data_IF_680814044326
#
_entry.id   IF_680814044326
#
_cell.length_a   1.000
_cell.length_b   1.000
_cell.length_c   1.000
_cell.angle_alpha   90.00
_cell.angle_beta   90.00
_cell.angle_gamma   90.00
#
_symmetry.space_group_name_H-M   'P 1'
#
loop_
_entity.id
_entity.type
_entity.pdbx_description
1 polymer ?
#
# COMPACT_ATOMS: atom_id res chain seq x y z
N UNK A 1 3.37 11.58 -1.79
CA UNK A 1 2.38 11.98 -2.03
C UNK A 1 1.33 11.99 -0.82
N UNK A 2 0.53 12.64 -0.96
CA UNK A 2 -0.25 12.75 0.47
C UNK A 2 -0.93 10.83 0.71
N UNK A 3 -1.12 10.77 1.93
CA UNK A 3 -1.49 9.37 2.62
C UNK A 3 -2.94 9.15 2.08
N UNK A 4 -3.99 9.99 1.98
CA UNK A 4 -4.92 9.30 0.82
C UNK A 4 -4.96 9.14 -0.61
N UNK A 5 -4.44 9.95 -0.88
CA UNK A 5 -4.00 9.61 -2.31
C UNK A 5 -3.45 8.24 -2.45
N UNK A 6 -2.07 7.98 -1.22
CA UNK A 6 -1.88 6.52 -1.36
C UNK A 6 -2.69 5.70 -1.38
N UNK A 7 -3.59 5.69 -0.45
CA UNK A 7 -4.74 4.78 0.21
C UNK A 7 -5.86 4.65 -1.28
N UNK A 8 -6.38 5.38 -1.79
CA UNK A 8 -7.16 5.84 -3.36
C UNK A 8 -6.66 4.71 -4.11
N UNK A 9 -5.43 4.80 -4.71
CA UNK A 9 -4.90 4.45 -5.69
C UNK A 9 -4.20 3.18 -5.36
N UNK A 10 -4.01 2.60 -4.32
CA UNK A 10 -3.90 1.07 -3.85
C UNK A 10 -4.86 0.42 -3.61
N UNK A 11 -6.00 0.85 -3.15
CA UNK A 11 -7.83 0.22 -3.09
C UNK A 11 -7.58 -0.41 -4.55
N UNK A 12 -7.78 1.31 -5.32
CA UNK A 12 -8.35 0.66 -6.42
C UNK A 12 -7.45 -0.20 -7.09
N UNK A 13 -6.26 -0.13 -7.27
CA UNK A 13 -5.65 -1.67 -7.87
C UNK A 13 -5.87 -2.94 -7.65
N UNK A 14 -6.18 -2.51 -6.04
CA UNK A 14 -6.30 -3.92 -5.31
C UNK A 14 -7.81 -4.40 -6.05
N UNK A 15 -9.11 -3.81 -5.28
CA UNK A 15 -10.21 -3.95 -6.30
C UNK A 15 -10.24 -4.15 -7.69
N UNK A 16 -9.25 -3.27 -8.48
CA UNK A 16 -9.20 -3.76 -9.90
C UNK A 16 -8.43 -5.23 -10.18
N UNK A 17 -7.94 -5.61 -9.29
CA UNK A 17 -7.45 -7.03 -9.41
C UNK A 17 -7.77 -8.29 -9.21
N UNK A 18 -8.96 -7.53 -7.86
CA UNK A 18 -10.11 -8.62 -7.02
C UNK A 18 -11.59 -8.83 -7.81
N UNK A 19 -11.38 -7.87 -8.66
CA UNK A 19 -12.98 -7.95 -9.81
C UNK A 19 -13.45 -8.96 -10.20
N UNK A 20 -12.65 -9.84 -11.24
CA UNK A 20 -12.82 -11.12 -11.35
C UNK A 20 -13.08 -12.04 -10.74
N UNK A 21 -12.51 -11.88 -9.84
CA UNK A 21 -12.70 -13.11 -8.91
C UNK A 21 -13.48 -13.07 -7.65
N UNK A 22 -14.20 -11.70 -7.37
CA UNK A 22 -15.21 -11.59 -6.22
C UNK A 22 -16.34 -12.59 -6.20
N UNK A 23 -16.86 -13.34 -7.18
CA UNK A 23 -17.89 -14.12 -7.60
C UNK A 23 -17.07 -15.59 -7.39
N UNK A 24 -16.11 -15.44 -6.96
CA UNK A 24 -15.29 -17.23 -7.11
C UNK A 24 -14.68 -17.22 -5.44
N UNK A 25 -14.41 -16.55 -4.66
CA UNK A 25 -13.06 -16.19 -4.15
C UNK A 25 -13.86 -15.58 -2.23
N UNK A 26 -13.75 -16.65 -1.48
CA UNK A 26 -14.54 -16.01 -0.35
C UNK A 26 -14.40 -14.77 0.34
N UNK A 27 -15.28 -14.15 0.58
CA UNK A 27 -15.86 -12.63 0.48
C UNK A 27 -15.13 -11.93 1.58
N UNK A 28 -14.54 -12.95 2.80
CA UNK A 28 -13.63 -12.79 3.85
C UNK A 28 -11.97 -12.70 3.67
N UNK A 29 -11.55 -13.20 2.21
CA UNK A 29 -10.21 -13.09 1.75
C UNK A 29 -10.02 -11.67 0.82
N UNK A 30 -11.40 -11.63 0.60
CA UNK A 30 -11.13 -10.49 -0.56
C UNK A 30 -11.17 -9.26 -0.10
N UNK A 31 -12.11 -9.25 1.30
CA UNK A 31 -11.94 -8.10 2.50
C UNK A 31 -10.56 -8.03 3.23
N UNK A 32 -9.96 -8.97 3.98
CA UNK A 32 -8.33 -9.23 4.23
C UNK A 32 -7.60 -8.76 3.46
N UNK A 33 -7.59 -9.22 1.77
CA UNK A 33 -6.81 -7.99 0.98
C UNK A 33 -6.84 -6.90 0.92
N UNK A 34 -8.16 -6.11 0.80
CA UNK A 34 -7.90 -4.89 1.05
C UNK A 34 -7.93 -4.14 1.95
N UNK A 35 -8.58 -4.49 3.20
CA UNK A 35 -8.01 -4.16 4.46
C UNK A 35 -6.41 -3.80 4.30
N UNK A 36 -5.69 -5.17 4.00
CA UNK A 36 -4.13 -5.24 4.09
C UNK A 36 -3.35 -4.03 2.94
N UNK A 37 -4.00 -4.11 2.00
CA UNK A 37 -3.76 -2.61 0.72
C UNK A 37 -3.88 -1.48 1.61
N UNK A 38 -5.27 -1.50 2.05
CA UNK A 38 -5.61 0.10 2.89
C UNK A 38 -4.28 0.28 3.77
N UNK A 39 -4.09 -0.49 4.81
CA UNK A 39 -3.24 -0.01 5.51
C UNK A 39 -2.14 -0.63 5.24
N UNK A 40 -1.34 -1.17 4.19
CA UNK A 40 -0.34 -1.58 3.98
C UNK A 40 0.10 -0.28 3.03
N UNK A 41 -0.83 0.67 2.22
CA UNK A 41 -0.40 1.90 1.54
C UNK A 41 -0.27 3.17 2.44
N UNK A 42 -0.27 2.91 3.39
CA UNK A 42 0.15 4.04 4.41
C UNK A 42 1.04 3.93 5.76
N UNK A 43 1.74 2.24 5.80
CA UNK A 43 2.90 1.91 6.43
C UNK A 43 4.18 2.48 6.65
N UNK A 44 4.83 3.00 5.06
CA UNK A 44 5.83 3.23 4.64
C UNK A 44 6.35 4.72 5.65
N UNK A 45 4.59 5.41 5.52
CA UNK A 45 4.64 7.03 6.33
C UNK A 45 4.69 7.21 7.42
N UNK A 46 5.10 6.06 8.41
CA UNK A 46 4.84 5.93 9.89
C UNK A 46 6.15 6.27 10.66
N UNK A 47 7.06 6.36 9.61
CA UNK A 47 8.11 6.92 9.68
C UNK A 47 8.30 8.70 10.19
N UNK A 48 7.28 9.35 9.78
CA UNK A 48 6.65 10.62 9.63
C UNK A 48 5.60 10.77 10.70
N UNK A 49 6.00 12.03 11.58
CA UNK A 49 4.81 11.98 12.95
C UNK A 49 3.64 13.23 12.08
N UNK A 50 3.79 13.52 11.05
CA UNK A 50 1.97 13.77 10.53
C UNK A 50 1.58 12.79 9.71
N UNK A 51 2.12 12.08 9.21
CA UNK A 51 1.36 11.34 8.22
C UNK A 51 -0.31 10.61 8.75
N UNK A 52 -0.90 10.55 7.38
CA UNK A 52 -1.78 10.01 7.75
C UNK A 52 -2.37 8.89 8.65
N UNK A 53 -1.48 7.65 8.68
CA UNK A 53 -1.55 6.87 9.72
C UNK A 53 -1.73 6.87 11.13
N UNK A 54 -1.51 8.38 11.42
CA UNK A 54 -1.15 9.45 13.00
C UNK A 54 -2.02 10.03 13.28
N UNK A 55 -3.18 10.69 12.10
CA UNK A 55 -4.09 11.51 12.43
C UNK A 55 -5.58 10.78 11.55
N UNK A 56 -5.49 10.18 11.04
CA UNK A 56 -6.99 9.71 10.22
C UNK A 56 -6.90 10.32 8.81
N UNK A 57 -7.96 10.09 8.51
CA UNK A 57 -8.34 11.09 7.36
C UNK A 57 -9.42 12.50 8.01
N UNK A 58 -9.15 13.51 7.68
CA UNK A 58 -9.96 14.60 8.09
C UNK A 58 -10.89 14.53 6.21
N UNK A 59 -12.23 14.44 6.64
CA UNK A 59 -13.20 14.48 5.34
C UNK A 59 -13.85 14.10 4.98
N UNK A 60 -15.31 14.25 3.94
CA UNK A 60 -16.35 13.37 3.61
C UNK A 60 -17.89 13.84 4.13
N UNK A 61 -18.70 13.78 3.39
CA UNK A 61 -20.39 14.16 3.97
C UNK A 61 -21.08 12.84 3.85
N UNK A 62 -22.35 12.87 4.89
CA UNK A 62 -22.63 11.93 5.22
C UNK A 62 -22.55 10.64 5.72
N UNK A 63 -23.08 9.13 5.74
CA UNK A 63 -21.95 7.94 5.88
C UNK A 63 -21.01 7.56 5.89
N UNK A 64 -20.00 8.72 4.54
CA UNK A 64 -18.88 8.37 4.70
C UNK A 64 -17.36 9.08 5.63
N UNK A 65 -18.54 10.09 6.06
CA UNK A 65 -17.73 10.95 6.72
C UNK A 65 -17.98 10.26 8.10
N UNK A 66 -19.00 9.17 8.50
CA UNK A 66 -18.92 8.34 9.82
C UNK A 66 -18.01 6.95 9.39
N UNK A 67 -18.13 6.49 8.57
CA UNK A 67 -16.78 5.33 8.27
C UNK A 67 -15.78 5.70 8.27
N UNK A 68 -15.36 6.80 7.74
CA UNK A 68 -14.04 7.53 8.07
C UNK A 68 -13.24 8.09 9.08
N UNK A 69 -14.56 8.51 9.90
CA UNK A 69 -14.18 8.71 11.60
C UNK A 69 -13.84 7.79 12.45
N UNK A 70 -14.02 6.24 11.81
CA UNK A 70 -13.52 5.36 12.24
C UNK A 70 -12.37 5.35 12.35
N UNK A 71 -11.08 5.39 11.60
CA UNK A 71 -9.89 5.13 10.75
C UNK A 71 -9.09 6.09 12.02
N UNK A 72 -9.50 7.10 12.56
CA UNK A 72 -8.95 7.87 13.40
C UNK A 72 -8.43 7.09 15.24
N UNK A 73 -9.57 5.78 15.20
CA UNK A 73 -9.19 5.10 16.29
C UNK A 73 -7.84 3.92 15.84
N UNK A 74 -8.33 3.47 14.72
CA UNK A 74 -7.76 1.90 14.34
C UNK A 74 -6.57 2.24 13.69
N UNK A 75 -6.30 3.69 13.03
CA UNK A 75 -5.00 3.61 12.40
C UNK A 75 -4.03 4.40 13.28
N UNK A 76 -4.23 5.12 13.78
CA UNK A 76 -3.23 5.62 14.94
C UNK A 76 -1.98 4.04 15.78
N UNK A 77 -3.24 3.63 16.21
CA UNK A 77 -2.85 2.05 17.11
C UNK A 77 -1.77 1.23 16.20
N UNK A 78 -2.54 1.33 14.67
CA UNK A 78 -1.02 0.61 14.17
C UNK A 78 0.00 1.35 13.56
N UNK A 79 -0.49 2.41 12.91
CA UNK A 79 1.05 3.34 12.95
C UNK A 79 1.75 3.51 13.86
N UNK A 80 1.17 3.33 15.37
CA UNK A 80 1.77 3.16 16.49
C UNK A 80 2.42 1.75 16.82
N UNK A 81 2.15 0.82 16.09
CA UNK A 81 2.78 -0.55 16.15
C UNK A 81 3.87 -0.55 14.93
N UNK A 82 3.93 -0.08 14.21
CA UNK A 82 4.36 -0.23 12.73
C UNK A 82 5.67 1.21 13.42
N UNK A 83 5.53 1.80 13.76
CA UNK A 83 6.73 3.26 14.53
C UNK A 83 7.76 2.64 15.46
N UNK A 84 6.98 2.13 16.61
CA UNK A 84 7.52 2.29 17.95
C UNK A 84 8.08 0.21 18.08
N UNK A 85 6.88 -0.41 17.41
CA UNK A 85 7.19 -1.95 17.02
C UNK A 85 8.13 -2.39 16.25
N UNK A 86 7.74 -2.01 15.00
CA UNK A 86 9.00 -2.09 13.78
C UNK A 86 10.25 -1.28 13.25
N UNK A 87 9.35 0.04 13.25
CA UNK A 87 10.51 0.99 12.38
C UNK A 87 11.54 1.14 13.19
N UNK A 88 11.16 1.93 14.48
CA UNK A 88 12.31 2.36 15.76
C UNK A 88 13.56 0.85 16.06
N UNK A 89 13.07 -0.22 16.01
CA UNK A 89 13.81 -1.59 16.21
C UNK A 89 14.72 -1.75 15.64
N UNK A 90 13.82 -1.91 13.93
CA UNK A 90 14.59 -2.01 13.05
C UNK A 90 15.55 -1.52 12.34
N UNK A 91 15.15 -0.06 12.71
CA UNK A 91 16.45 1.09 12.27
C UNK A 91 17.51 1.32 13.48
N UNK A 92 17.48 0.95 14.59
CA UNK A 92 18.38 0.77 15.55
C UNK A 92 19.29 -0.35 15.40
N UNK A 93 18.75 -1.60 15.07
CA UNK A 93 19.37 -2.83 14.14
C UNK A 93 20.45 -2.60 13.34
N UNK A 94 20.02 -1.88 11.86
CA UNK A 94 20.57 -1.23 11.22
C UNK A 94 21.84 -0.15 11.11
N UNK A 95 21.55 0.65 12.41
CA UNK A 95 22.28 1.66 12.69
C UNK A 95 23.43 0.90 13.83
N UNK A 96 23.18 -0.37 14.64
CA UNK A 96 24.42 -1.18 14.88
C UNK A 96 25.15 -2.02 14.06
N UNK A 97 24.25 -2.76 13.21
CA UNK A 97 24.82 -3.40 12.49
C UNK A 97 25.93 -2.48 11.02
N UNK A 98 25.67 -1.15 10.93
CA UNK A 98 26.33 -0.12 10.10
C UNK A 98 27.36 0.52 10.65
N UNK A 99 27.35 0.62 12.09
CA UNK A 99 28.06 1.53 13.12
C UNK A 99 27.98 2.83 12.75
N UNK A 100 26.66 3.19 12.46
CA UNK A 100 25.85 4.32 12.51
C UNK A 100 26.01 4.97 11.26
N UNK A 101 26.07 4.27 9.89
CA UNK A 101 26.22 4.79 8.55
C UNK A 101 24.47 5.27 7.77
N UNK A 102 24.19 4.14 8.43
CA UNK A 102 22.66 4.26 8.28
C UNK A 102 21.73 4.76 9.81
N UNK A 103 21.08 5.44 9.52
CA UNK A 103 19.84 6.40 10.62
C UNK A 103 18.82 6.35 9.81
N UNK A 104 17.88 6.53 10.88
CA UNK A 104 16.40 6.62 10.99
C UNK A 104 16.02 7.67 10.32
N UNK A 105 15.01 8.01 8.89
CA UNK A 105 15.21 9.17 8.29
C UNK A 105 14.20 8.78 7.80
N UNK A 106 13.06 9.99 7.17
CA UNK A 106 12.18 9.76 6.31
C UNK A 106 12.59 9.41 5.12
N UNK A 107 11.45 9.06 4.37
CA UNK A 107 11.77 8.20 3.09
C UNK A 107 13.44 7.14 2.92
N UNK A 108 13.38 6.58 4.22
CA UNK A 108 14.60 5.68 4.35
C UNK A 108 14.41 3.89 4.05
N UNK A 109 14.37 3.21 5.69
CA UNK A 109 14.42 1.77 5.28
C UNK A 109 12.40 1.64 5.04
N UNK A 110 11.72 2.31 5.42
CA UNK A 110 10.80 1.74 5.31
C UNK A 110 10.07 1.88 4.21
N UNK A 111 10.37 2.87 3.34
CA UNK A 111 9.97 3.63 1.57
C UNK A 111 11.19 2.64 0.93
N UNK A 112 11.53 1.08 1.41
CA UNK A 112 12.49 0.47 0.43
C UNK A 112 11.55 -0.95 0.33
N UNK A 113 11.66 -1.41 -0.44
CA UNK A 113 11.06 -2.87 -1.00
C UNK A 113 11.72 -4.44 0.19
N UNK A 114 13.10 -3.97 0.93
CA UNK A 114 13.45 -4.63 2.12
C UNK A 114 12.72 -3.94 3.43
N UNK A 115 12.16 -2.69 3.30
CA UNK A 115 11.20 -2.20 4.02
C UNK A 115 9.70 -2.74 4.26
N UNK A 116 9.56 -2.81 2.89
CA UNK A 116 8.35 -3.56 2.93
C UNK A 116 8.13 -4.78 3.10
N UNK A 117 9.24 -5.78 3.08
CA UNK A 117 9.01 -7.13 3.52
C UNK A 117 9.42 -7.19 4.91
N UNK A 118 10.21 -6.60 5.60
CA UNK A 118 10.49 -6.83 6.78
C UNK A 118 9.80 -6.15 7.65
N UNK A 119 8.39 -5.49 7.34
CA UNK A 119 7.56 -4.42 8.51
C UNK A 119 6.57 -5.41 8.05
N UNK A 120 6.52 -6.08 7.31
CA UNK A 120 5.22 -7.64 6.74
C UNK A 120 5.32 -8.76 7.27
N UNK A 121 6.92 -9.06 7.41
CA UNK A 121 7.13 -10.19 7.80
C UNK A 121 7.25 -10.09 9.62
N UNK A 122 7.78 -8.69 10.06
CA UNK A 122 7.42 -8.59 11.69
C UNK A 122 6.22 -8.17 12.13
N UNK A 123 5.44 -7.80 11.46
CA UNK A 123 3.65 -7.96 11.82
C UNK A 123 3.09 -9.50 11.28
N UNK A 124 3.40 -10.24 10.26
CA UNK A 124 2.67 -11.47 10.42
C UNK A 124 3.46 -12.58 11.43
N UNK A 125 4.97 -11.78 12.20
CA UNK A 125 5.48 -12.82 12.90
C UNK A 125 4.80 -12.73 14.36
N UNK A 126 4.75 -11.14 14.55
CA UNK A 126 3.53 -10.64 15.81
C UNK A 126 2.07 -11.21 15.96
N UNK A 127 1.73 -11.10 14.63
CA UNK A 127 0.38 -12.20 15.02
C UNK A 127 0.64 -14.19 14.85
N UNK A 128 1.53 -14.64 14.36
CA UNK A 128 1.70 -15.73 14.47
C UNK A 128 1.96 -15.84 16.06
N UNK A 129 2.78 -14.98 16.67
CA UNK A 129 2.94 -15.19 18.40
C UNK A 129 2.15 -15.36 19.15
N UNK A 130 1.02 -14.08 19.00
CA UNK A 130 0.04 -13.87 19.52
C UNK A 130 -1.28 -15.07 19.32
N UNK A 131 -1.20 -15.78 18.16
CA UNK A 131 -1.98 -16.39 17.90
C UNK A 131 -1.60 -17.75 18.56
N UNK A 132 -0.47 -17.88 18.41
CA UNK A 132 0.38 -19.10 18.97
C UNK A 132 0.53 -19.19 20.77
N UNK A 133 0.37 -18.26 21.28
CA UNK A 133 0.38 -17.95 22.52
C UNK A 133 -1.23 -18.43 23.06
N UNK A 134 -2.66 -18.04 22.32
CA UNK A 134 -3.61 -18.76 22.74
C UNK A 134 -3.85 -19.99 22.03
N UNK A 135 -2.83 -21.17 21.66
CA UNK A 135 -3.05 -22.82 21.27
C UNK A 135 -3.38 -22.22 20.17
N UNK A 136 -3.46 -21.36 19.04
CA UNK A 136 -3.61 -21.84 17.67
C UNK A 136 -2.64 -20.86 16.57
N UNK A 137 -3.58 -21.92 15.23
CA UNK A 137 -2.63 -21.23 14.73
C UNK A 137 -2.79 -19.96 13.57
N UNK A 138 -1.78 -19.60 12.72
CA UNK A 138 -2.04 -18.07 11.88
C UNK A 138 -2.84 -18.37 11.13
N UNK A 139 -4.28 -17.77 11.40
CA UNK A 139 -5.29 -17.82 10.51
C UNK A 139 -5.17 -17.22 8.81
N UNK A 140 -5.40 -18.39 7.71
CA UNK A 140 -4.82 -17.87 6.54
C UNK A 140 -5.16 -16.51 6.29
N UNK A 141 -6.39 -15.57 6.87
CA UNK A 141 -7.13 -14.59 6.25
C UNK A 141 -5.77 -13.49 6.83
N UNK A 142 -5.22 -13.59 7.82
CA UNK A 142 -4.24 -13.09 8.39
C UNK A 142 -3.08 -12.99 7.59
N UNK A 143 -2.62 -14.18 6.66
CA UNK A 143 -1.65 -14.28 5.56
C UNK A 143 -2.12 -13.65 4.01
N UNK A 144 -3.19 -13.58 4.03
CA UNK A 144 -4.16 -12.70 2.55
C UNK A 144 -3.87 -11.83 3.22
N UNK A 145 -4.39 -11.37 4.35
CA UNK A 145 -4.21 -10.13 4.66
C UNK A 145 -2.44 -9.23 4.70
N UNK A 146 -1.63 -10.19 5.31
CA UNK A 146 -0.11 -10.00 4.75
C UNK A 146 0.00 -9.83 3.61
N UNK A 147 -0.07 -10.58 2.42
CA UNK A 147 -0.08 -10.29 1.08
C UNK A 147 -0.57 -9.23 0.63
N UNK A 148 -1.77 -8.48 0.85
CA UNK A 148 -2.27 -7.36 0.78
C UNK A 148 -1.33 -5.90 1.27
N UNK A 149 -0.95 -6.08 2.33
CA UNK A 149 -0.22 -5.20 3.02
C UNK A 149 0.84 -5.21 2.22
N UNK A 150 1.66 -5.95 1.82
CA UNK A 150 2.82 -6.07 1.21
C UNK A 150 2.23 -4.94 0.16
N UNK A 151 1.61 -5.68 -0.67
CA UNK A 151 1.26 -5.34 -2.17
C UNK A 151 1.09 -3.62 -1.90
N UNK A 152 0.43 -3.68 -0.73
CA UNK A 152 -0.32 -1.97 -0.28
C UNK A 152 0.91 -1.03 -0.10
N UNK A 153 2.08 -1.59 0.97
CA UNK A 153 3.10 -1.12 0.87
C UNK A 153 4.01 -0.47 -0.72
N UNK A 154 4.44 -2.34 -1.58
CA UNK A 154 4.41 -1.58 -2.93
C UNK A 154 4.27 -0.38 -3.87
N UNK A 155 2.31 -0.67 -3.78
CA UNK A 155 1.69 0.59 -4.66
C UNK A 155 2.40 1.58 -4.14
N UNK A 156 2.75 2.31 -2.69
CA UNK A 156 2.72 3.29 -2.24
C UNK A 156 4.14 3.73 -2.50
N UNK A 157 5.22 2.83 -2.89
CA UNK A 157 6.49 3.17 -3.01
C UNK A 157 6.98 3.39 -4.70
N UNK A 158 5.81 2.98 -5.58
CA UNK A 158 5.29 2.98 -6.85
C UNK A 158 5.20 4.18 -6.61
N UNK A 159 3.89 4.58 -6.29
CA UNK A 159 2.90 6.29 -6.17
C UNK A 159 4.63 7.01 -6.09
N UNK A 160 4.89 6.59 -4.71
CA UNK A 160 5.97 8.25 -4.45
C UNK A 160 7.66 7.89 -5.28
N UNK A 161 7.30 7.12 -6.23
CA UNK A 161 8.91 6.73 -6.98
C UNK A 161 8.36 7.98 -8.12
N UNK A 162 7.12 8.30 -8.49
CA UNK A 162 6.30 9.34 -9.08
C UNK A 162 6.93 10.77 -9.17
N UNK A 163 6.74 11.17 -7.75
CA UNK A 163 7.46 11.59 -7.08
C UNK A 163 8.57 12.79 -6.94
N UNK A 164 8.89 14.03 -7.05
CA UNK A 164 10.33 14.52 -7.28
C UNK A 164 11.11 14.00 -5.95
N UNK A 165 10.81 13.60 -5.02
CA UNK A 165 11.26 13.22 -3.65
C UNK A 165 11.93 11.64 -4.08
N UNK A 166 11.38 10.90 -4.84
CA UNK A 166 11.07 9.67 -5.24
C UNK A 166 11.58 8.66 -4.19
N UNK A 167 12.44 7.48 -4.61
CA UNK A 167 12.54 6.27 -3.93
C UNK A 167 13.87 5.18 -4.34
N UNK A 168 14.23 5.13 -2.80
CA UNK A 168 15.97 4.35 -3.36
C UNK A 168 15.00 2.87 -2.89
N UNK A 169 14.53 1.88 -4.20
CA UNK A 169 13.78 1.00 -3.91
C UNK A 169 14.61 -0.47 -2.85
N UNK A 170 15.80 -0.36 -3.57
CA UNK A 170 16.72 -1.11 -2.94
C UNK A 170 17.28 -0.95 -1.32
N UNK A 171 16.94 0.24 -1.16
CA UNK A 171 17.83 0.58 0.09
C UNK A 171 17.31 0.00 1.52
N UNK A 172 18.74 -0.42 2.08
CA UNK A 172 19.97 0.55 2.25
C UNK A 172 20.78 -0.11 1.61
N UNK A 173 21.01 -1.46 1.21
CA UNK A 173 22.05 -2.10 0.14
C UNK A 173 22.18 -1.30 -1.26
N UNK A 174 20.64 -0.59 -2.16
CA UNK A 174 21.28 -0.06 -2.88
C UNK A 174 21.02 1.28 -2.91
N UNK A 175 21.25 2.58 -3.03
CA UNK A 175 21.57 4.25 -2.55
C UNK A 175 20.49 4.62 -4.15
N UNK A 176 20.30 3.39 -5.37
CA UNK A 176 19.87 4.09 -6.49
C UNK A 176 18.34 4.38 -6.21
N UNK A 177 18.28 5.66 -6.88
CA UNK A 177 16.78 6.40 -6.72
C UNK A 177 16.18 6.58 -7.97
N UNK A 178 14.93 6.24 -7.87
CA UNK A 178 13.78 6.41 -8.69
C UNK A 178 12.95 7.63 -8.63
N UNK A 179 12.76 8.60 -9.33
CA UNK A 179 12.11 9.49 -9.39
C UNK A 179 11.53 10.10 -10.53
N UNK A 180 10.06 10.87 -10.04
CA UNK A 180 9.44 10.81 -11.05
C UNK A 180 9.09 13.06 -11.10
N UNK A 181 8.59 14.03 -11.89
CA UNK A 181 8.13 15.21 -11.96
C UNK A 181 7.18 15.72 -10.97
N UNK A 182 6.26 14.83 -10.32
CA UNK A 182 5.13 15.33 -9.97
C UNK A 182 5.81 16.00 -8.31
N UNK A 183 5.19 17.39 -8.13
CA UNK A 183 5.32 18.07 -7.08
C UNK A 183 4.44 17.85 -5.54
N UNK A 184 4.78 17.35 -4.96
CA UNK A 184 4.21 16.99 -3.34
C UNK A 184 3.51 17.85 -3.17
N UNK A 185 2.23 17.52 -3.14
CA UNK A 185 1.21 18.61 -2.60
C UNK A 185 0.69 19.42 -3.00
N UNK A 186 0.47 19.52 -4.68
CA UNK A 186 0.40 20.03 -5.72
C UNK A 186 -1.42 19.58 -6.47
N UNK A 187 -2.04 20.63 -6.65
CA UNK A 187 -3.93 20.65 -7.32
C UNK A 187 -3.47 20.04 -8.41
N UNK A 188 -2.32 19.14 -8.89
CA UNK A 188 -2.12 18.32 -9.84
C UNK A 188 -2.85 17.18 -9.79
N UNK A 189 -3.93 17.14 -10.85
CA UNK A 189 -5.03 16.30 -11.03
C UNK A 189 -4.42 15.08 -11.43
N UNK A 190 -3.39 14.65 -11.72
CA UNK A 190 -2.81 13.37 -12.64
C UNK A 190 -3.02 12.18 -11.35
N UNK A 191 -2.79 12.08 -10.19
CA UNK A 191 -3.47 10.88 -9.36
C UNK A 191 -4.86 10.87 -9.38
N UNK A 192 -5.50 11.67 -9.37
CA UNK A 192 -7.11 12.20 -9.29
C UNK A 192 -7.64 11.09 -10.98
N UNK A 193 -6.92 11.39 -11.79
CA UNK A 193 -7.27 10.72 -12.96
C UNK A 193 -6.73 9.13 -13.03
N UNK A 194 -5.34 8.92 -13.08
CA UNK A 194 -5.15 7.50 -12.50
C UNK A 194 -6.18 6.71 -11.48
N UNK A 195 -6.43 7.58 -10.56
CA UNK A 195 -7.12 6.65 -9.38
C UNK A 195 -8.88 6.54 -10.29
N UNK A 196 -9.62 7.65 -11.35
CA UNK A 196 -10.30 7.39 -11.77
C UNK A 196 -10.67 6.43 -12.97
N UNK A 197 -9.42 6.01 -13.63
CA UNK A 197 -8.78 4.60 -14.36
C UNK A 197 -8.91 3.82 -13.47
N UNK A 198 -8.26 3.34 -12.45
CA UNK A 198 -8.60 2.67 -11.98
C UNK A 198 -9.59 1.85 -11.12
N UNK A 199 -10.13 2.70 -10.86
CA UNK A 199 -12.02 2.35 -10.07
C UNK A 199 -13.07 2.54 -11.17
N UNK A 200 -12.67 2.78 -12.54
CA UNK A 200 -13.54 2.49 -13.74
C UNK A 200 -13.35 1.25 -14.30
N UNK A 201 -11.82 0.82 -14.26
CA UNK A 201 -11.60 -0.12 -14.25
C UNK A 201 -12.33 -1.51 -13.47
N UNK A 202 -12.05 -0.91 -12.46
CA UNK A 202 -12.84 -2.18 -11.57
C UNK A 202 -14.51 -2.30 -11.70
N UNK A 203 -15.50 -1.42 -12.02
CA UNK A 203 -16.16 -1.63 -12.55
C UNK A 203 -16.47 -1.96 -13.62
N UNK A 204 -16.06 -2.20 -14.76
CA UNK A 204 -15.88 -2.49 -15.77
C UNK A 204 -15.62 -4.00 -15.94
N UNK A 205 -14.54 -4.85 -15.21
CA UNK A 205 -14.41 -5.87 -14.55
C UNK A 205 -15.10 -6.14 -13.95
N UNK A 206 -15.70 -6.07 -12.57
CA UNK A 206 -17.10 -6.00 -12.24
C UNK A 206 -18.42 -6.50 -12.87
N UNK A 207 -18.61 -5.55 -14.06
CA UNK A 207 -19.39 -5.71 -14.96
C UNK A 207 -19.37 -6.80 -16.37
N UNK A 208 -18.54 -6.43 -16.89
CA UNK A 208 -18.19 -7.41 -17.91
C UNK A 208 -18.32 -8.75 -17.66
N UNK A 209 -17.72 -9.44 -16.87
CA UNK A 209 -17.49 -10.78 -16.46
C UNK A 209 -19.20 -11.44 -15.95
N UNK A 210 -19.87 -10.92 -14.89
CA UNK A 210 -21.27 -11.67 -14.88
C UNK A 210 -22.13 -11.32 -16.36
N UNK A 211 -22.01 -9.96 -17.12
CA UNK A 211 -22.25 -9.77 -18.36
C UNK A 211 -21.90 -11.06 -19.50
N UNK A 212 -20.97 -11.72 -19.12
CA UNK A 212 -20.48 -12.65 -20.35
C UNK A 212 -19.78 -12.07 -21.46
N UNK A 213 -19.40 -10.82 -20.88
CA UNK A 213 -18.32 -10.07 -22.07
C UNK A 213 -16.88 -10.28 -22.28
N UNK A 214 -16.70 -11.03 -21.24
CA UNK A 214 -15.08 -11.47 -20.93
C UNK A 214 -15.80 -12.85 -20.53
N UNK A 215 -14.29 -13.95 -21.66
CA UNK A 215 -14.41 -15.18 -20.78
C UNK A 215 -13.95 -15.22 -19.60
N UNK A 216 -14.23 -15.90 -18.36
CA UNK A 216 -13.94 -15.65 -17.31
C UNK A 216 -12.52 -16.52 -16.78
N UNK A 217 -12.11 -17.31 -17.64
CA UNK A 217 -10.42 -17.59 -17.53
C UNK A 217 -9.45 -16.61 -18.24
N UNK A 218 -10.04 -15.54 -19.16
CA UNK A 218 -9.27 -14.34 -19.26
C UNK A 218 -9.32 -13.04 -18.47
N UNK A 219 -10.82 -12.93 -17.58
CA UNK A 219 -10.67 -11.78 -17.02
C UNK A 219 -9.87 -11.30 -16.01
N UNK A 220 -9.25 -12.23 -15.09
CA UNK A 220 -8.28 -11.80 -14.22
C UNK A 220 -7.21 -11.34 -14.97
N UNK A 221 -6.61 -11.96 -15.88
CA UNK A 221 -5.50 -11.55 -17.07
C UNK A 221 -5.49 -10.36 -17.67
N UNK A 222 -6.28 -9.76 -18.01
CA UNK A 222 -7.05 -8.42 -18.20
C UNK A 222 -6.99 -7.73 -17.57
N UNK A 223 -7.92 -8.29 -16.05
CA UNK A 223 -7.76 -6.60 -15.12
C UNK A 223 -5.96 -6.39 -14.60
N UNK A 224 -5.01 -7.95 -14.82
CA UNK A 224 -3.76 -7.10 -14.59
C UNK A 224 -3.27 -6.37 -15.50
N UNK A 225 -3.38 -6.86 -17.03
CA UNK A 225 -3.09 -6.15 -17.84
C UNK A 225 -3.48 -4.58 -18.02
N UNK A 226 -4.38 -4.00 -18.01
CA UNK A 226 -5.26 -2.87 -17.68
C UNK A 226 -4.56 -2.47 -16.67
N UNK A 227 -3.99 -2.99 -15.23
CA UNK A 227 -3.72 -1.86 -13.92
C UNK A 227 -2.48 -2.36 -14.21
N UNK A 228 -1.41 -2.53 -15.10
CA UNK A 228 -0.17 -2.63 -15.36
C UNK A 228 -0.13 -1.63 -16.75
N UNK A 229 -0.88 -1.10 -17.74
CA UNK A 229 -1.23 -0.74 -18.60
C UNK A 229 -1.39 1.20 -18.03
N UNK A 230 -2.27 1.00 -17.38
CA UNK A 230 -2.74 2.48 -16.41
C UNK A 230 -0.98 3.09 -15.46
N UNK A 231 -0.86 1.85 -14.40
CA UNK A 231 0.42 2.09 -13.61
C UNK A 231 2.23 2.66 -14.47
N UNK A 232 1.84 1.90 -16.14
CA UNK A 232 3.02 2.22 -16.74
C UNK A 232 2.97 3.98 -17.20
N UNK A 233 2.00 4.01 -17.82
CA UNK A 233 1.16 5.20 -18.56
C UNK A 233 1.66 6.30 -17.48
N UNK A 234 0.91 5.99 -16.63
CA UNK A 234 1.07 7.30 -15.10
C UNK A 234 2.87 7.25 -14.69
N UNK A 235 3.70 6.05 -14.57
CA UNK A 235 5.18 6.63 -14.73
C UNK A 235 5.61 7.03 -15.45
N UNK A 236 5.28 6.88 -16.61
CA UNK A 236 5.79 7.47 -18.06
C UNK A 236 5.42 9.01 -18.18
N UNK A 237 4.34 9.50 -18.17
CA UNK A 237 3.89 10.82 -18.01
C UNK A 237 4.38 11.40 -16.92
N UNK A 238 4.50 10.66 -15.60
CA UNK A 238 5.16 11.23 -14.25
C UNK A 238 6.86 11.92 -14.60
N UNK A 239 7.75 11.02 -15.84
CA UNK A 239 9.02 11.32 -16.31
C UNK A 239 9.75 10.42 -15.55
N UNK A 240 9.06 9.10 -14.84
CA UNK A 240 10.38 8.85 -13.64
C UNK A 240 11.40 8.19 -14.30
N UNK A 241 12.99 8.69 -13.50
CA UNK A 241 14.23 8.63 -14.08
C UNK A 241 14.85 8.08 -12.92
N UNK A 242 16.37 7.71 -13.57
CA UNK A 242 17.40 6.93 -12.29
C UNK A 242 17.85 8.76 -11.57
N UNK A 243 18.67 8.78 -10.54
CA UNK A 243 18.74 10.34 -9.96
C UNK A 243 20.09 9.33 -8.97
#
# INVERSE_FOLDING_TARGET
MRGDRHVVLGVFSATLLLAPWLGTLDPGFCLSAVAGVFIGSLAPDADAADAAIFRGFSGGRGLFRRLIRHTVLVLPLVGYVIRYGIYYPVSALLWICTLGTIRPQHRGFLHSLPGAFATTGILLLYGALLFGHMGLSLPLHAIVFGAGFFAGAVLHLLADTCTRGGIAWGFPFVPLRLAGSFPGGSRDRRPEILAGLLGGGTVLFLVAAPLGMLPAAVAPAGAACYAAAIWALFLHDTGVHRV
#
